data_IF_604040082605
#
_entry.id   IF_604040082605
#
_cell.length_a   1.000
_cell.length_b   1.000
_cell.length_c   1.000
_cell.angle_alpha   90.00
_cell.angle_beta   90.00
_cell.angle_gamma   90.00
#
_symmetry.space_group_name_H-M   'P 1'
#
loop_
_entity.id
_entity.type
_entity.pdbx_description
1 polymer ?
#
# COMPACT_ATOMS: atom_id res chain seq x y z
N UNK A 1 25.61 20.20 44.24
CA UNK A 1 25.85 18.27 43.90
C UNK A 1 25.51 17.54 42.72
N UNK A 2 26.63 18.18 41.24
CA UNK A 2 26.36 18.32 40.35
C UNK A 2 27.47 17.10 39.56
N UNK A 3 27.13 16.00 39.02
CA UNK A 3 28.10 15.00 38.70
C UNK A 3 28.02 15.09 37.11
N UNK A 4 29.01 15.25 35.97
CA UNK A 4 28.98 15.00 34.92
C UNK A 4 29.08 13.59 34.38
N UNK A 5 28.25 12.89 33.92
CA UNK A 5 28.21 11.60 33.10
C UNK A 5 29.27 11.62 32.00
N UNK A 6 30.11 10.62 32.42
CA UNK A 6 31.09 10.09 31.23
C UNK A 6 30.87 9.80 29.93
N UNK A 7 30.75 10.36 28.46
CA UNK A 7 30.64 9.80 27.34
C UNK A 7 31.53 8.98 27.54
N UNK A 8 31.31 7.62 27.24
CA UNK A 8 32.08 6.55 26.86
C UNK A 8 32.17 6.74 25.06
N UNK A 9 33.51 6.90 24.47
CA UNK A 9 34.02 7.45 23.47
C UNK A 9 33.99 5.43 22.97
N UNK A 10 33.44 5.76 21.83
CA UNK A 10 33.08 4.78 20.39
C UNK A 10 34.79 4.07 20.33
N UNK A 11 35.45 2.49 20.93
CA UNK A 11 36.69 2.26 20.22
C UNK A 11 36.89 1.73 19.07
N UNK A 12 37.55 2.79 18.36
CA UNK A 12 38.29 2.39 16.94
C UNK A 12 38.81 0.60 16.55
N UNK A 13 38.30 0.09 16.39
CA UNK A 13 38.63 -1.41 15.77
C UNK A 13 39.83 -0.78 15.15
N UNK A 14 40.83 -2.12 15.50
CA UNK A 14 42.51 -1.87 14.84
C UNK A 14 42.17 -2.93 13.81
N UNK A 15 43.13 -2.60 12.66
CA UNK A 15 42.83 -3.83 12.03
C UNK A 15 43.98 -4.93 11.91
N UNK A 16 43.84 -6.05 12.38
CA UNK A 16 44.75 -7.57 12.46
C UNK A 16 44.29 -8.26 10.74
N UNK A 17 45.46 -8.40 10.66
CA UNK A 17 45.65 -8.79 9.15
C UNK A 17 45.15 -10.62 8.86
N UNK A 18 45.03 -10.63 7.52
CA UNK A 18 44.84 -12.09 6.69
C UNK A 18 45.15 -13.42 7.58
N UNK A 19 43.94 -13.99 7.84
CA UNK A 19 44.24 -15.48 7.66
C UNK A 19 42.45 -16.04 8.76
N UNK A 20 41.55 -16.60 7.61
CA UNK A 20 40.48 -17.17 7.44
C UNK A 20 39.72 -17.28 8.65
N UNK A 21 38.96 -16.57 8.99
CA UNK A 21 37.40 -16.63 9.86
C UNK A 21 35.88 -16.69 8.92
N UNK A 22 35.50 -17.67 8.81
CA UNK A 22 34.01 -17.99 7.90
C UNK A 22 33.08 -17.20 8.77
N UNK A 23 33.04 -15.76 9.27
CA UNK A 23 32.09 -14.67 9.31
C UNK A 23 31.62 -13.78 8.32
N UNK A 24 31.04 -14.42 7.64
CA UNK A 24 30.72 -13.65 6.08
C UNK A 24 29.50 -13.06 6.55
N UNK A 25 29.31 -11.40 6.28
CA UNK A 25 28.52 -10.53 6.92
C UNK A 25 28.07 -10.22 5.47
N UNK A 26 26.61 -10.31 5.15
CA UNK A 26 25.85 -9.86 3.94
C UNK A 26 24.67 -9.23 4.31
N UNK A 27 24.76 -8.10 3.42
CA UNK A 27 23.60 -7.34 3.72
C UNK A 27 22.40 -7.30 2.27
N UNK A 28 21.19 -8.12 3.03
CA UNK A 28 20.05 -8.37 2.35
C UNK A 28 19.26 -7.29 1.91
N UNK A 29 18.51 -7.08 1.22
CA UNK A 29 17.57 -5.72 0.83
C UNK A 29 16.00 -6.45 0.62
N UNK A 30 15.26 -6.31 1.73
CA UNK A 30 13.47 -6.12 1.29
C UNK A 30 13.45 -4.39 0.85
N UNK A 31 13.31 -4.82 -0.81
CA UNK A 31 12.58 -3.75 -1.16
C UNK A 31 11.21 -4.13 -1.58
N UNK A 32 10.41 -2.68 -1.08
CA UNK A 32 8.97 -3.32 -0.96
C UNK A 32 8.09 -1.40 -2.38
N UNK A 33 6.93 -2.24 -3.03
CA UNK A 33 6.97 -1.53 -2.99
C UNK A 33 5.28 -0.98 -2.69
N UNK A 34 4.99 -0.26 -2.28
CA UNK A 34 3.82 0.43 -1.28
C UNK A 34 2.69 0.18 -2.32
N UNK A 35 1.49 0.27 -1.46
CA UNK A 35 0.07 0.04 -2.55
C UNK A 35 -0.17 1.02 -2.68
N UNK A 36 -0.69 1.77 -3.99
CA UNK A 36 -0.89 2.95 -4.95
C UNK A 36 -2.14 3.13 -4.35
N UNK A 37 -3.11 2.05 -4.47
CA UNK A 37 -4.83 2.52 -3.88
C UNK A 37 -5.19 1.37 -2.72
N UNK A 38 -6.19 2.40 -1.85
CA UNK A 38 -6.54 1.50 -1.15
C UNK A 38 -7.41 -0.25 -0.96
N UNK A 39 -7.04 -0.55 -0.41
CA UNK A 39 -6.99 -2.03 -0.11
C UNK A 39 -8.54 -2.52 -0.74
N UNK A 40 -9.00 -3.58 -0.94
CA UNK A 40 -10.36 -4.04 -1.34
C UNK A 40 -10.95 -4.56 -0.34
N UNK A 41 -12.29 -4.07 0.17
CA UNK A 41 -12.85 -4.32 1.58
C UNK A 41 -13.67 -5.80 0.89
N UNK A 42 -13.35 -6.11 2.22
CA UNK A 42 -14.24 -8.04 2.83
C UNK A 42 -15.89 -7.60 2.59
N UNK A 43 -16.35 -8.83 2.41
CA UNK A 43 -17.85 -8.49 2.20
C UNK A 43 -18.48 -7.84 3.83
N UNK A 44 -17.62 -8.68 4.74
CA UNK A 44 -18.45 -7.88 6.09
C UNK A 44 -17.91 -6.88 5.91
N UNK A 45 -16.99 -5.58 6.12
CA UNK A 45 -16.43 -4.36 6.20
C UNK A 45 -17.63 -3.56 4.99
N UNK A 46 -18.13 -4.62 3.59
CA UNK A 46 -19.16 -3.82 2.72
C UNK A 46 -20.23 -3.96 2.94
N UNK A 47 -20.67 -4.67 4.14
CA UNK A 47 -22.18 -4.76 4.51
C UNK A 47 -22.12 -3.60 5.23
N UNK A 48 -21.11 -3.71 6.69
CA UNK A 48 -21.08 -3.03 7.66
C UNK A 48 -21.28 -1.50 7.48
N UNK A 49 -19.93 -0.96 6.42
CA UNK A 49 -19.78 0.87 5.88
C UNK A 49 -21.34 0.64 4.95
N UNK A 50 -22.35 -0.18 4.43
CA UNK A 50 -23.91 -0.11 3.84
C UNK A 50 -24.45 0.21 4.76
N UNK A 51 -24.57 -0.24 6.04
CA UNK A 51 -25.66 -0.32 7.05
C UNK A 51 -25.25 1.24 7.76
N UNK A 52 -23.82 1.69 7.86
CA UNK A 52 -23.51 2.70 8.90
C UNK A 52 -24.28 3.80 8.16
N UNK A 53 -23.75 3.62 6.38
CA UNK A 53 -24.50 4.99 5.49
C UNK A 53 -25.95 4.85 5.72
N UNK A 54 -26.74 4.05 5.50
CA UNK A 54 -28.17 3.79 5.77
C UNK A 54 -28.53 4.74 6.64
N UNK A 55 -27.93 4.33 8.34
CA UNK A 55 -28.51 4.75 9.23
C UNK A 55 -27.85 6.51 9.52
N UNK A 56 -26.75 6.49 8.95
CA UNK A 56 -26.51 7.94 8.78
C UNK A 56 -27.19 8.41 7.73
N UNK A 57 -27.50 8.44 6.46
CA UNK A 57 -28.61 9.07 5.70
C UNK A 57 -30.25 9.13 6.04
N UNK A 58 -30.17 8.24 7.50
CA UNK A 58 -31.43 8.26 7.77
C UNK A 58 -31.53 9.13 9.01
N UNK A 59 -30.39 9.60 9.69
CA UNK A 59 -30.27 10.37 10.99
C UNK A 59 -29.60 11.86 10.27
N UNK A 60 -29.30 11.58 9.10
CA UNK A 60 -29.04 13.21 8.55
C UNK A 60 -30.04 14.27 8.58
N UNK A 61 -29.58 15.50 8.68
CA UNK A 61 -30.67 16.75 8.54
C UNK A 61 -30.90 16.76 7.36
N UNK A 62 -31.94 17.92 6.88
CA UNK A 62 -32.84 18.52 6.05
C UNK A 62 -31.11 18.80 5.15
N UNK A 63 -31.33 18.55 3.78
CA UNK A 63 -30.62 19.32 2.94
C UNK A 63 -30.35 20.66 2.88
N UNK A 64 -29.72 22.11 3.01
CA UNK A 64 -30.15 23.29 3.26
C UNK A 64 -29.88 23.82 1.99
N UNK A 65 -30.79 23.39 0.65
CA UNK A 65 -30.62 23.75 -0.63
C UNK A 65 -30.73 24.99 -0.90
N UNK A 66 -31.67 25.91 -0.12
CA UNK A 66 -31.53 27.43 -0.14
C UNK A 66 -30.37 28.15 0.63
N UNK A 67 -29.77 27.67 0.46
CA UNK A 67 -28.06 27.80 1.33
C UNK A 67 -26.93 28.06 -0.25
N UNK A 68 -27.44 26.60 -0.38
CA UNK A 68 -26.43 26.77 -1.80
C UNK A 68 -26.97 26.76 -2.72
N UNK A 69 -28.24 26.64 -3.30
CA UNK A 69 -28.92 27.53 -4.61
C UNK A 69 -29.57 28.84 -4.15
N UNK A 70 -28.97 29.88 -4.89
CA UNK A 70 -29.54 31.05 -4.74
C UNK A 70 -30.77 31.14 -5.46
N UNK A 71 -32.05 31.37 -4.36
CA UNK A 71 -33.59 31.72 -5.19
C UNK A 71 -34.02 32.88 -6.35
N UNK A 72 -34.44 32.18 -7.47
CA UNK A 72 -34.71 32.05 -8.57
C UNK A 72 -33.50 32.05 -9.65
N UNK A 73 -32.23 31.58 -9.57
CA UNK A 73 -31.28 31.02 -10.26
C UNK A 73 -31.17 29.90 -10.70
N UNK A 74 -31.39 29.88 -11.83
CA UNK A 74 -31.32 28.84 -12.89
C UNK A 74 -30.87 27.04 -12.69
N UNK A 75 -29.55 27.38 -11.36
CA UNK A 75 -29.22 26.33 -10.88
C UNK A 75 -30.03 25.77 -9.95
N UNK A 76 -30.72 26.56 -9.00
CA UNK A 76 -32.04 26.29 -8.32
C UNK A 76 -33.06 25.81 -9.04
N UNK A 77 -33.42 25.90 -9.85
CA UNK A 77 -34.82 25.67 -10.73
C UNK A 77 -34.00 24.17 -11.62
N UNK A 78 -33.02 23.84 -12.20
CA UNK A 78 -32.49 22.62 -12.22
C UNK A 78 -32.45 21.58 -11.16
N UNK A 79 -32.09 22.16 -9.96
CA UNK A 79 -32.33 21.37 -9.12
C UNK A 79 -33.50 20.84 -8.23
N UNK A 80 -34.49 21.79 -8.30
CA UNK A 80 -35.70 21.37 -7.59
C UNK A 80 -36.45 20.32 -9.04
N UNK A 81 -36.18 20.69 -10.37
CA UNK A 81 -36.65 19.86 -11.20
C UNK A 81 -36.55 18.05 -11.09
N UNK A 82 -34.93 17.94 -10.94
CA UNK A 82 -34.45 16.83 -10.72
C UNK A 82 -35.02 16.08 -9.16
N UNK A 83 -35.54 16.92 -8.67
CA UNK A 83 -35.97 16.62 -7.02
C UNK A 83 -37.45 16.03 -7.00
N UNK A 84 -37.66 15.03 -6.69
CA UNK A 84 -38.77 14.33 -6.03
C UNK A 84 -39.42 14.92 -4.69
N UNK A 85 -40.44 15.86 -4.73
CA UNK A 85 -40.94 16.00 -3.37
C UNK A 85 -41.81 15.07 -2.69
N UNK A 86 -42.08 15.26 -1.12
CA UNK A 86 -42.13 14.76 -0.35
C UNK A 86 -43.83 14.77 -0.58
N UNK A 87 -44.67 13.60 0.39
CA UNK A 87 -46.34 13.96 -0.48
C UNK A 87 -46.44 14.59 0.84
N UNK A 88 -47.25 15.48 0.49
CA UNK A 88 -48.24 16.83 1.93
C UNK A 88 -49.07 15.87 2.82
N UNK A 89 -49.64 16.33 4.15
CA UNK A 89 -50.44 15.92 4.20
C UNK A 89 -51.60 16.41 3.78
N UNK A 90 -53.01 15.82 3.32
CA UNK A 90 -54.02 15.73 3.23
C UNK A 90 -55.09 15.94 4.13
N UNK A 91 -56.17 16.67 4.35
CA UNK A 91 -57.13 16.54 5.01
C UNK A 91 -58.10 15.43 4.70
N UNK A 92 -58.58 14.32 4.94
CA UNK A 92 -59.99 13.35 4.63
C UNK A 92 -59.26 12.09 3.55
N UNK A 93 -57.63 12.08 3.96
CA UNK A 93 -56.83 11.35 3.65
C UNK A 93 -56.17 10.14 4.05
N UNK A 94 -56.51 9.17 4.38
CA UNK A 94 -56.07 8.04 5.01
C UNK A 94 -54.35 7.92 4.82
N UNK A 95 -53.70 8.08 5.67
CA UNK A 95 -52.04 7.26 5.00
C UNK A 95 -51.73 6.31 5.97
N UNK A 96 -51.82 5.03 5.30
CA UNK A 96 -51.40 3.66 6.17
C UNK A 96 -49.86 3.94 6.80
N UNK A 97 -49.29 4.17 6.44
CA UNK A 97 -47.87 4.44 6.85
C UNK A 97 -47.78 5.33 7.90
N UNK A 98 -48.81 6.02 8.62
CA UNK A 98 -49.10 7.25 9.64
C UNK A 98 -49.03 8.35 8.55
N UNK A 99 -49.17 9.99 9.15
CA UNK A 99 -49.39 10.95 8.71
C UNK A 99 -47.69 11.49 8.19
N UNK A 100 -48.13 12.25 7.26
CA UNK A 100 -46.76 12.95 6.63
C UNK A 100 -46.31 14.23 7.41
N UNK A 101 -45.51 14.22 8.47
CA UNK A 101 -44.74 15.16 9.03
C UNK A 101 -43.50 16.22 8.06
N UNK A 102 -44.09 17.03 6.91
CA UNK A 102 -43.02 17.29 6.25
C UNK A 102 -42.23 19.17 6.41
N UNK A 103 -41.50 18.78 6.64
CA UNK A 103 -40.43 20.30 7.02
C UNK A 103 -39.36 20.71 5.70
N UNK A 104 -39.45 21.86 5.88
CA UNK A 104 -38.32 21.72 4.95
C UNK A 104 -38.33 21.30 3.25
N UNK A 105 -39.39 20.65 2.82
CA UNK A 105 -39.40 20.14 1.44
C UNK A 105 -38.97 18.39 2.33
N UNK A 106 -38.86 18.01 3.20
CA UNK A 106 -38.35 16.84 3.73
C UNK A 106 -39.24 16.37 4.67
N UNK A 107 -39.78 14.72 4.51
CA UNK A 107 -40.30 13.91 5.39
C UNK A 107 -39.39 13.74 6.71
N UNK A 108 -39.96 14.04 7.74
CA UNK A 108 -39.25 13.70 8.31
C UNK A 108 -38.86 12.35 9.84
N UNK A 109 -39.72 11.69 8.49
CA UNK A 109 -39.64 10.06 9.37
C UNK A 109 -38.96 9.34 8.41
N UNK A 110 -38.47 9.53 7.16
CA UNK A 110 -37.82 8.73 6.55
C UNK A 110 -36.19 9.43 6.11
N UNK A 111 -35.41 8.75 5.58
CA UNK A 111 -34.30 9.21 4.80
C UNK A 111 -34.86 10.36 3.58
N UNK A 112 -33.79 11.15 3.59
CA UNK A 112 -33.72 11.93 2.61
C UNK A 112 -33.00 11.48 1.34
N UNK A 113 -33.36 11.29 0.21
CA UNK A 113 -32.58 11.36 -0.94
C UNK A 113 -32.37 12.30 -1.98
N UNK A 114 -31.08 12.78 -2.28
CA UNK A 114 -31.03 14.57 -2.76
C UNK A 114 -30.39 14.32 -4.76
N UNK A 115 -31.22 14.19 -5.56
CA UNK A 115 -30.56 13.76 -6.92
C UNK A 115 -30.10 15.02 -7.33
N UNK A 116 -28.22 14.72 -7.30
CA UNK A 116 -27.90 16.08 -8.36
C UNK A 116 -28.41 15.79 -9.90
N UNK A 117 -28.98 17.24 -9.94
CA UNK A 117 -29.00 17.25 -11.51
C UNK A 117 -27.90 17.09 -12.60
N UNK A 118 -28.06 16.14 -13.47
CA UNK A 118 -27.23 16.04 -14.78
C UNK A 118 -27.68 16.39 -15.52
N UNK A 119 -26.69 17.40 -16.53
CA UNK A 119 -26.69 18.46 -17.52
C UNK A 119 -26.44 16.86 -18.64
N UNK A 120 -27.38 17.16 -19.62
CA UNK A 120 -27.59 16.63 -20.50
C UNK A 120 -26.90 17.12 -21.69
N UNK A 121 -25.63 16.88 -21.99
CA UNK A 121 -24.87 17.84 -22.87
C UNK A 121 -24.80 16.95 -24.59
N UNK A 122 -24.80 17.13 -25.28
CA UNK A 122 -24.51 16.74 -26.44
C UNK A 122 -23.26 16.65 -26.50
N UNK A 123 -22.68 15.78 -26.81
CA UNK A 123 -21.52 14.71 -26.68
C UNK A 123 -20.12 15.61 -27.51
N UNK A 124 -20.85 16.52 -28.75
CA UNK A 124 -20.32 17.07 -29.80
C UNK A 124 -20.25 18.58 -29.00
N UNK A 125 -20.74 19.09 -27.93
CA UNK A 125 -20.46 20.45 -27.41
C UNK A 125 -19.66 20.37 -25.98
N UNK A 126 -19.25 19.22 -25.76
CA UNK A 126 -18.58 18.96 -23.98
C UNK A 126 -17.08 19.53 -24.17
N UNK A 127 -16.64 20.52 -23.63
CA UNK A 127 -15.14 20.83 -23.52
C UNK A 127 -14.56 19.43 -22.32
N UNK A 128 -13.14 19.73 -22.35
CA UNK A 128 -12.68 18.75 -21.87
C UNK A 128 -13.00 18.91 -20.48
N UNK A 129 -13.31 19.82 -19.76
CA UNK A 129 -13.47 20.49 -18.05
C UNK A 129 -15.03 19.59 -17.41
N UNK A 130 -15.94 19.80 -18.39
CA UNK A 130 -17.38 18.94 -18.20
C UNK A 130 -17.64 18.23 -18.72
N UNK A 131 -16.96 16.85 -18.98
CA UNK A 131 -16.92 15.68 -18.86
C UNK A 131 -17.35 14.50 -18.05
N UNK A 132 -17.97 13.66 -17.66
CA UNK A 132 -18.17 12.88 -16.61
C UNK A 132 -17.02 12.44 -16.26
N UNK A 133 -16.56 11.97 -14.55
CA UNK A 133 -15.34 11.95 -14.51
C UNK A 133 -15.60 10.03 -14.27
N UNK A 134 -14.99 9.52 -15.33
CA UNK A 134 -14.54 8.20 -15.07
C UNK A 134 -13.25 7.65 -14.33
N UNK A 135 -13.36 6.74 -13.36
CA UNK A 135 -12.43 6.25 -12.83
C UNK A 135 -11.30 5.59 -13.18
N UNK A 136 -9.90 5.30 -13.51
CA UNK A 136 -9.37 4.48 -14.01
C UNK A 136 -9.72 2.87 -12.96
N UNK A 137 -9.49 2.05 -14.20
CA UNK A 137 -9.99 0.68 -13.84
C UNK A 137 -8.59 0.31 -12.70
N UNK A 138 -9.18 -0.32 -11.59
CA UNK A 138 -8.10 -0.79 -10.73
C UNK A 138 -7.30 -1.82 -10.88
N UNK A 139 -7.58 -3.03 -11.64
CA UNK A 139 -7.22 -3.90 -12.48
C UNK A 139 -6.32 -3.70 -13.39
N UNK A 140 -5.24 -3.47 -13.77
CA UNK A 140 -4.19 -2.92 -14.70
C UNK A 140 -4.20 -3.68 -15.72
N UNK A 141 -3.38 -3.53 -16.81
CA UNK A 141 -3.10 -4.73 -17.81
C UNK A 141 -1.80 -5.81 -17.15
N UNK A 142 -1.04 -5.32 -16.71
CA UNK A 142 -0.17 -6.67 -16.02
C UNK A 142 -0.70 -7.45 -15.06
N UNK A 143 -2.01 -7.08 -14.52
CA UNK A 143 -2.77 -7.84 -13.29
C UNK A 143 -3.08 -8.63 -14.78
N UNK A 144 -4.13 -9.06 -15.84
CA UNK A 144 -4.54 -9.58 -16.54
C UNK A 144 -3.90 -10.17 -17.27
N UNK A 145 -2.47 -10.19 -17.55
CA UNK A 145 -1.37 -11.07 -17.82
C UNK A 145 -0.85 -11.77 -17.20
N UNK A 146 -0.96 -11.13 -15.76
CA UNK A 146 -0.27 -11.77 -14.57
C UNK A 146 1.55 -11.41 -14.83
N UNK A 147 1.97 -10.30 -15.09
CA UNK A 147 3.32 -10.11 -15.25
C UNK A 147 3.56 -9.94 -13.75
N UNK A 148 4.39 -10.59 -13.27
CA UNK A 148 5.38 -10.85 -12.30
C UNK A 148 6.30 -9.59 -12.17
N UNK A 149 7.03 -8.91 -13.27
CA UNK A 149 7.86 -8.50 -13.84
C UNK A 149 7.59 -6.59 -13.57
N UNK A 150 6.38 -6.91 -13.57
CA UNK A 150 5.73 -5.06 -13.61
C UNK A 150 5.32 -4.72 -12.18
N UNK A 151 5.71 -3.25 -11.96
CA UNK A 151 5.19 -2.84 -10.95
C UNK A 151 3.64 -2.20 -10.70
N UNK A 152 3.44 -1.69 -11.78
CA UNK A 152 1.62 -1.59 -12.41
C UNK A 152 0.77 -3.16 -11.71
N UNK A 153 1.21 -4.19 -11.23
CA UNK A 153 0.35 -5.39 -10.85
C UNK A 153 0.01 -4.82 -9.29
N UNK A 154 -0.75 -5.77 -9.50
CA UNK A 154 -1.59 -5.54 -7.86
C UNK A 154 -1.22 -4.53 -7.04
N UNK A 155 -2.08 -3.03 -7.04
CA UNK A 155 -2.19 -2.07 -7.52
C UNK A 155 -2.60 -1.91 -5.54
N UNK A 156 -3.42 -2.62 -4.95
CA UNK A 156 -3.37 -2.39 -3.62
C UNK A 156 -2.85 -3.19 -2.99
N UNK A 157 -1.76 -4.14 -3.28
CA UNK A 157 -1.03 -4.24 -2.74
C UNK A 157 0.00 -4.13 -2.21
N UNK A 158 1.02 -4.33 -1.26
CA UNK A 158 2.56 -4.33 -0.89
C UNK A 158 3.08 -5.53 -1.87
N UNK A 159 4.18 -5.01 -2.63
CA UNK A 159 5.06 -5.92 -3.38
C UNK A 159 6.52 -5.75 -3.02
N UNK A 160 6.97 -7.08 -3.07
CA UNK A 160 8.52 -7.33 -2.32
C UNK A 160 9.21 -8.07 -3.47
N UNK A 161 10.18 -7.59 -3.71
CA UNK A 161 11.17 -7.63 -4.90
C UNK A 161 11.51 -8.68 -4.40
N UNK A 162 12.07 -10.27 -5.16
CA UNK A 162 12.74 -11.35 -5.08
C UNK A 162 13.75 -11.82 -5.96
N UNK A 163 14.35 -11.86 -5.93
CA UNK A 163 15.53 -12.68 -7.34
C UNK A 163 15.80 -14.05 -6.99
N UNK A 164 15.79 -14.47 -8.30
CA UNK A 164 16.83 -16.21 -8.64
C UNK A 164 17.92 -15.93 -8.89
N UNK A 165 19.32 -16.35 -8.01
CA UNK A 165 20.38 -16.52 -8.91
C UNK A 165 20.48 -18.15 -8.59
N UNK A 166 20.28 -18.37 -10.43
CA UNK A 166 21.02 -19.50 -10.91
C UNK A 166 20.41 -20.41 -10.19
N UNK A 167 19.27 -20.64 -9.92
CA UNK A 167 18.83 -22.04 -9.58
C UNK A 167 18.48 -22.25 -8.06
N UNK A 168 19.59 -21.38 -7.32
CA UNK A 168 19.90 -21.75 -5.62
C UNK A 168 18.52 -21.23 -4.96
N UNK A 169 17.24 -20.98 -5.59
CA UNK A 169 16.02 -20.77 -5.17
C UNK A 169 15.36 -18.78 -4.86
N UNK A 170 14.33 -18.62 -4.86
CA UNK A 170 13.92 -17.08 -4.70
C UNK A 170 14.03 -16.73 -3.35
N UNK A 171 14.64 -15.64 -3.17
CA UNK A 171 15.26 -14.60 -1.92
C UNK A 171 15.30 -13.25 -2.15
N UNK A 172 15.51 -12.90 -1.01
CA UNK A 172 15.69 -11.37 -1.18
C UNK A 172 16.66 -11.24 -1.64
N UNK A 173 17.34 -9.89 -2.43
CA UNK A 173 18.86 -9.20 -3.06
C UNK A 173 19.75 -9.62 -1.97
N UNK A 174 20.74 -10.44 -1.65
CA UNK A 174 21.78 -9.98 -0.65
C UNK A 174 22.99 -9.55 -1.10
N UNK A 175 24.11 -8.80 -0.65
CA UNK A 175 25.32 -8.08 -1.12
C UNK A 175 26.19 -8.25 0.12
N UNK A 176 27.41 -9.04 -0.38
CA UNK A 176 28.40 -9.11 0.25
C UNK A 176 29.36 -8.11 0.80
N UNK A 177 29.20 -7.75 2.40
CA UNK A 177 29.91 -6.57 2.83
C UNK A 177 31.23 -6.58 2.18
N UNK A 178 31.31 -5.15 1.45
CA UNK A 178 32.54 -4.77 1.66
C UNK A 178 33.52 -3.94 2.69
N UNK A 179 34.54 -4.32 2.71
CA UNK A 179 35.47 -3.31 3.74
C UNK A 179 35.66 -1.83 3.69
N UNK A 180 35.21 -1.55 4.83
CA UNK A 180 34.31 0.46 5.23
C UNK A 180 33.28 0.98 4.67
N UNK A 181 32.34 -0.29 4.24
CA UNK A 181 31.04 0.18 3.57
C UNK A 181 30.06 0.20 5.29
N UNK A 182 28.77 0.87 5.05
CA UNK A 182 27.65 0.75 6.01
C UNK A 182 26.93 0.00 5.43
N UNK A 183 26.39 -1.15 6.30
CA UNK A 183 25.28 -2.01 5.39
C UNK A 183 23.95 -1.72 4.98
N UNK A 184 23.77 -0.69 5.25
CA UNK A 184 22.42 0.06 4.20
C UNK A 184 22.90 1.05 3.02
N UNK A 185 24.42 1.33 2.62
CA UNK A 185 25.04 1.67 1.78
C UNK A 185 25.26 0.51 0.58
N UNK A 186 25.89 -0.26 1.73
CA UNK A 186 25.98 -2.00 0.53
C UNK A 186 25.18 -2.33 0.03
N UNK A 187 23.43 -2.32 0.67
CA UNK A 187 22.38 -2.82 -0.03
C UNK A 187 22.19 -1.73 -1.04
N UNK A 188 22.07 -0.52 -1.02
CA UNK A 188 21.62 0.38 -1.72
C UNK A 188 22.30 0.19 -3.46
N UNK A 189 23.84 0.08 -3.06
CA UNK A 189 25.19 0.23 -3.76
C UNK A 189 25.11 -1.27 -4.87
N UNK A 190 24.60 -2.25 -4.16
CA UNK A 190 24.65 -3.69 -4.63
C UNK A 190 23.36 -3.58 -5.19
N UNK A 191 22.20 -3.40 -5.06
CA UNK A 191 20.88 -2.65 -5.62
C UNK A 191 20.89 -1.85 -7.40
N UNK A 192 21.77 -1.06 -7.05
CA UNK A 192 21.89 -0.73 -8.23
C UNK A 192 22.57 -1.30 -9.40
N UNK A 193 24.26 -1.93 -8.79
CA UNK A 193 24.86 -2.43 -9.48
C UNK A 193 23.86 -3.60 -10.06
N UNK A 194 22.79 -4.16 -9.43
CA UNK A 194 22.43 -5.43 -10.10
C UNK A 194 21.53 -4.99 -11.05
N UNK A 195 20.68 -3.91 -10.47
CA UNK A 195 19.35 -3.55 -10.88
C UNK A 195 19.23 -2.15 -12.10
N UNK A 196 20.60 -1.58 -12.00
CA UNK A 196 20.82 -0.48 -13.18
C UNK A 196 20.80 0.94 -12.22
N UNK A 197 21.10 1.89 -13.04
CA UNK A 197 20.67 3.53 -12.11
C UNK A 197 19.43 3.92 -12.39
N UNK A 198 18.44 3.30 -13.01
CA UNK A 198 16.87 3.97 -12.97
C UNK A 198 16.07 3.46 -11.81
N UNK A 199 16.58 2.92 -10.78
CA UNK A 199 15.68 2.47 -9.75
C UNK A 199 15.59 3.74 -8.90
N UNK A 200 15.10 4.21 -8.38
CA UNK A 200 15.05 5.29 -7.44
C UNK A 200 14.57 4.98 -5.92
N UNK A 201 15.06 4.22 -5.42
CA UNK A 201 15.25 3.94 -3.84
C UNK A 201 15.07 5.00 -2.56
N UNK A 202 14.56 4.38 -1.68
CA UNK A 202 14.70 5.39 -0.03
C UNK A 202 14.70 4.03 0.80
N UNK A 203 16.00 4.19 1.83
CA UNK A 203 16.20 3.48 2.50
C UNK A 203 15.74 3.89 4.11
N UNK A 204 14.69 3.04 4.82
CA UNK A 204 13.85 3.31 5.92
C UNK A 204 14.75 3.83 7.15
N UNK A 205 15.85 2.97 7.46
CA UNK A 205 16.12 3.13 8.63
C UNK A 205 17.91 2.38 8.37
N UNK A 206 18.79 2.87 8.77
CA UNK A 206 20.25 2.59 8.72
C UNK A 206 19.96 0.87 9.64
N UNK A 207 19.00 0.72 10.50
CA UNK A 207 19.01 -0.39 11.70
C UNK A 207 18.17 -1.48 10.55
N UNK A 208 19.36 -2.90 10.96
CA UNK A 208 18.57 -4.27 10.21
C UNK A 208 17.54 -4.44 10.54
N UNK A 209 16.26 -4.75 9.90
CA UNK A 209 14.20 -5.28 10.43
C UNK A 209 14.96 -6.79 10.49
N UNK A 210 15.92 -7.83 10.43
CA UNK A 210 15.97 -9.08 10.90
C UNK A 210 17.37 -9.31 10.61
N UNK A 211 17.40 -10.47 11.35
CA UNK A 211 19.07 -11.47 10.77
C UNK A 211 18.97 -12.36 10.53
N UNK A 212 19.47 -12.91 10.07
CA UNK A 212 19.40 -14.53 8.54
C UNK A 212 20.79 -14.96 9.21
N UNK A 213 20.85 -16.10 9.84
CA UNK A 213 22.09 -17.06 10.18
C UNK A 213 22.38 -18.25 9.24
N UNK A 214 23.32 -18.54 8.64
CA UNK A 214 23.59 -19.65 7.80
C UNK A 214 24.70 -20.51 8.15
N UNK A 215 24.72 -21.74 8.27
CA UNK A 215 25.98 -22.53 8.42
C UNK A 215 25.72 -23.76 6.79
N UNK A 216 27.28 -23.58 6.53
CA UNK A 216 27.41 -24.22 5.59
C UNK A 216 26.28 -24.24 3.94
N UNK A 217 25.43 -22.88 4.09
CA UNK A 217 24.37 -22.39 2.82
C UNK A 217 22.90 -22.90 3.42
N UNK A 218 22.85 -23.75 5.23
CA UNK A 218 21.47 -23.90 5.67
C UNK A 218 20.95 -22.76 6.69
N UNK A 219 19.73 -22.50 6.42
CA UNK A 219 19.38 -21.39 7.87
C UNK A 219 19.85 -22.25 8.81
N UNK A 220 20.11 -21.72 9.95
CA UNK A 220 20.10 -22.38 11.60
C UNK A 220 19.52 -21.27 12.25
N UNK A 221 18.89 -21.96 13.15
CA UNK A 221 18.17 -21.44 14.53
C UNK A 221 18.76 -19.78 15.24
N UNK A 222 18.01 -18.84 15.29
CA UNK A 222 18.35 -17.76 16.01
C UNK A 222 19.11 -17.90 16.79
N UNK A 223 19.03 -18.78 17.66
CA UNK A 223 20.20 -19.06 18.60
C UNK A 223 21.47 -19.25 18.72
N UNK A 224 21.91 -20.06 17.60
CA UNK A 224 22.88 -20.71 17.29
C UNK A 224 24.22 -19.90 17.09
N UNK A 225 25.25 -19.80 17.92
CA UNK A 225 26.20 -19.69 17.95
C UNK A 225 27.51 -20.84 17.49
N UNK A 226 27.62 -20.71 16.46
CA UNK A 226 28.87 -21.17 15.64
C UNK A 226 29.74 -20.36 15.23
N UNK A 227 31.17 -20.13 15.54
CA UNK A 227 32.30 -19.31 14.69
C UNK A 227 32.34 -19.15 13.17
N UNK A 228 31.29 -20.44 12.75
CA UNK A 228 30.99 -20.70 11.29
C UNK A 228 29.94 -19.75 10.59
N UNK A 229 29.71 -18.94 10.99
CA UNK A 229 28.47 -18.18 10.80
C UNK A 229 28.31 -17.28 9.56
N UNK A 230 27.61 -17.68 8.62
CA UNK A 230 27.02 -16.44 7.95
C UNK A 230 25.87 -15.47 8.52
N UNK A 231 26.21 -14.13 8.13
CA UNK A 231 24.58 -13.38 9.01
C UNK A 231 24.47 -12.19 8.20
N UNK A 232 23.15 -12.86 7.24
CA UNK A 232 22.34 -12.01 6.60
C UNK A 232 21.54 -11.11 7.07
N UNK A 233 22.14 -9.74 6.92
CA UNK A 233 21.16 -8.35 7.85
C UNK A 233 20.63 -8.20 6.63
N UNK A 234 19.18 -7.93 7.03
CA UNK A 234 18.08 -7.62 6.22
C UNK A 234 17.86 -5.87 6.19
N UNK A 235 17.68 -4.94 5.64
CA UNK A 235 17.47 -3.87 5.45
C UNK A 235 16.41 -3.17 5.17
N UNK A 236 15.24 -2.60 4.84
CA UNK A 236 14.35 -2.46 4.81
C UNK A 236 14.42 -1.03 3.97
N UNK A 237 14.05 -0.80 2.60
CA UNK A 237 13.89 -0.07 1.75
C UNK A 237 12.22 0.12 0.99
N UNK A 238 11.92 1.38 0.28
CA UNK A 238 11.14 1.13 -0.65
C UNK A 238 11.43 1.89 -2.12
N UNK A 239 10.64 1.77 -2.85
CA UNK A 239 11.13 1.99 -4.35
C UNK A 239 9.77 2.91 -4.49
N UNK A 240 10.67 4.11 -4.50
CA UNK A 240 9.66 5.37 -5.10
C UNK A 240 9.42 6.03 -6.68
N UNK A 241 10.39 5.25 -7.43
CA UNK A 241 10.25 5.52 -9.08
C UNK A 241 11.09 4.70 -9.40
N UNK A 242 10.91 4.37 -10.93
CA UNK A 242 12.01 3.68 -11.98
C UNK A 242 11.42 2.22 -11.97
N UNK A 243 12.58 1.18 -12.69
CA UNK A 243 11.99 0.19 -13.01
C UNK A 243 13.57 -0.65 -12.77
N UNK A 244 13.36 -1.87 -12.20
CA UNK A 244 14.65 -2.93 -12.00
C UNK A 244 14.76 -3.87 -12.94
N UNK A 245 16.24 -3.05 -13.91
CA UNK A 245 16.41 -3.99 -15.35
C UNK A 245 17.29 -4.84 -14.88
N UNK A 246 17.90 -6.10 -14.36
CA UNK A 246 18.82 -7.04 -14.53
C UNK A 246 19.40 -7.27 -15.29
N UNK A 247 20.79 -7.61 -15.46
CA UNK A 247 21.67 -8.41 -16.70
C UNK A 247 21.31 -9.81 -17.04
N UNK A 248 21.48 -10.48 -16.29
CA UNK A 248 21.69 -11.90 -16.06
C UNK A 248 20.51 -13.04 -15.13
N UNK A 249 19.59 -12.16 -14.47
CA UNK A 249 18.90 -13.12 -13.33
C UNK A 249 17.73 -12.84 -13.56
N UNK A 250 16.74 -13.79 -13.17
CA UNK A 250 15.50 -13.73 -13.17
C UNK A 250 15.04 -13.01 -11.16
N UNK A 251 13.80 -12.23 -11.55
CA UNK A 251 13.24 -11.51 -10.73
C UNK A 251 12.07 -11.54 -11.24
N UNK A 252 11.24 -11.13 -9.62
CA UNK A 252 9.74 -10.88 -9.24
C UNK A 252 9.11 -10.03 -8.36
N UNK A 253 8.57 -9.25 -8.40
CA UNK A 253 7.60 -8.21 -7.42
C UNK A 253 6.27 -8.97 -6.92
N UNK A 254 6.44 -9.74 -6.36
CA UNK A 254 5.70 -10.68 -5.28
C UNK A 254 4.76 -10.04 -4.23
N UNK A 255 3.29 -10.24 -4.19
CA UNK A 255 2.89 -10.26 -2.89
C UNK A 255 2.96 -11.33 -1.68
N UNK A 256 2.68 -10.98 -0.57
CA UNK A 256 3.18 -12.00 0.81
C UNK A 256 2.67 -13.18 0.45
N UNK A 257 1.51 -13.70 -0.29
CA UNK A 257 1.04 -14.67 -0.51
C UNK A 257 1.88 -15.87 -1.73
N UNK A 258 2.65 -15.09 -2.68
CA UNK A 258 3.10 -15.50 -3.35
C UNK A 258 4.41 -15.49 -3.22
N UNK A 259 4.93 -15.09 -2.37
CA UNK A 259 6.48 -15.29 -1.63
C UNK A 259 6.28 -16.55 -0.95
N UNK A 260 5.44 -16.71 -0.13
CA UNK A 260 4.94 -18.22 0.74
C UNK A 260 5.11 -19.41 -0.23
N UNK A 261 4.63 -19.36 -1.30
CA UNK A 261 4.57 -20.27 -2.79
C UNK A 261 5.79 -20.62 -3.43
N UNK A 262 7.02 -19.64 -3.28
CA UNK A 262 8.11 -19.64 -4.17
C UNK A 262 9.22 -19.85 -3.49
N UNK A 263 9.17 -19.10 -2.05
CA UNK A 263 10.26 -19.71 -1.46
C UNK A 263 10.50 -20.75 -0.28
N UNK A 264 11.63 -21.34 0.39
CA UNK A 264 11.54 -21.78 0.97
C UNK A 264 11.12 -22.22 2.38
N UNK A 265 9.87 -22.97 2.62
CA UNK A 265 9.45 -23.01 3.91
C UNK A 265 9.85 -22.62 5.44
N UNK A 266 11.10 -22.71 5.95
CA UNK A 266 12.36 -22.59 6.94
C UNK A 266 12.47 -20.78 6.79
N UNK A 267 12.80 -20.50 5.08
CA UNK A 267 13.29 -19.09 5.07
C UNK A 267 11.65 -18.41 4.90
N UNK A 268 10.46 -18.73 4.47
CA UNK A 268 9.39 -17.58 5.17
C UNK A 268 9.13 -17.75 6.23
N UNK A 269 8.83 -18.75 7.22
CA UNK A 269 8.89 -18.76 8.68
C UNK A 269 9.86 -17.68 9.22
N UNK A 270 11.70 -17.73 8.51
CA UNK A 270 12.18 -16.37 9.43
C UNK A 270 11.78 -15.28 9.14
N UNK A 271 11.12 -15.45 7.93
CA UNK A 271 10.90 -13.87 7.40
C UNK A 271 9.70 -13.28 6.93
N UNK A 272 8.77 -13.92 7.90
CA UNK A 272 7.12 -14.03 7.21
C UNK A 272 6.73 -12.77 7.98
N UNK A 273 7.03 -12.31 8.97
CA UNK A 273 6.54 -11.35 9.78
C UNK A 273 7.67 -9.46 9.18
N UNK A 274 8.00 -9.84 8.20
CA UNK A 274 8.64 -8.81 7.60
C UNK A 274 8.00 -8.23 5.94
N UNK A 275 7.14 -9.17 6.00
CA UNK A 275 6.18 -9.00 4.75
C UNK A 275 5.03 -8.63 5.17
N UNK A 276 4.04 -7.43 4.42
CA UNK A 276 2.82 -7.14 5.05
C UNK A 276 1.56 -7.50 3.79
N UNK A 277 0.72 -7.98 4.49
CA UNK A 277 -0.30 -7.79 3.19
C UNK A 277 -0.87 -6.64 2.27
N UNK A 278 -0.60 -5.67 3.25
CA UNK A 278 -1.08 -4.61 3.07
C UNK A 278 -0.13 -3.42 2.61
#
# INVERSE_FOLDING_TARGET
MYQPLKRCLATVASPSAEGSAVNAIKAALLLTRQPIVTPDLTELEKAYFNYQEELERRLMWTFPHYYYFKKGSLSERRFIKAQKGPVSNQPNILFEKGEPDVVHNRERRLKQEVRIPKEEYEESSMSDISRPVVPNSRITDADRANDITSLERALPRTLHLLVNENNKGWKLPSFALAQGTTLHRAAESGLRELGGDDIHTWTVARSPAAVLKYEHGKLVAPDANSDKLEREFIIKSHILAGAFKPQNLEYAWLTKEEVEERVSKDYFEATEFLFSRV
#
